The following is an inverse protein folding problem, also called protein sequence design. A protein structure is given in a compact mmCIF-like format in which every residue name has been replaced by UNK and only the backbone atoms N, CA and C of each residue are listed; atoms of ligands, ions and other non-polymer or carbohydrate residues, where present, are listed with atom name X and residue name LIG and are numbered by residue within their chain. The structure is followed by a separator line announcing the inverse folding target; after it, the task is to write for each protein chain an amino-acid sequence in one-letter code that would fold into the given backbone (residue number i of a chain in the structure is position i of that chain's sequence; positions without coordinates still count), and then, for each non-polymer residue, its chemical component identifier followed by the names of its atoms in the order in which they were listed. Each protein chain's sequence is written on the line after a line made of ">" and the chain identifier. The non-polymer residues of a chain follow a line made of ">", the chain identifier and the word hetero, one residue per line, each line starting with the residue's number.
data_IF_323931164379
#
_entry.id   IF_323931164379
#
_cell.length_a   1.000
_cell.length_b   1.000
_cell.length_c   1.000
_cell.angle_alpha   90.00
_cell.angle_beta   90.00
_cell.angle_gamma   90.00
#
_symmetry.space_group_name_H-M   'P 1'
#
loop_
_entity.id
_entity.type
_entity.pdbx_description
1 polymer ?
#
# COMPACT_ATOMS: atom_id res chain seq x y z
N UNK A 1 53.03 -39.05 -4.74
CA UNK A 1 51.34 -38.19 -4.47
C UNK A 1 51.12 -37.21 -4.03
N UNK A 2 50.97 -35.84 -4.92
CA UNK A 2 50.46 -34.65 -4.16
C UNK A 2 50.19 -33.97 -5.47
N UNK A 3 48.80 -34.22 -5.82
CA UNK A 3 48.47 -33.18 -6.52
C UNK A 3 47.72 -32.17 -5.98
N UNK A 4 48.48 -30.69 -6.27
CA UNK A 4 48.29 -29.47 -5.76
C UNK A 4 47.23 -29.00 -6.44
N UNK A 5 46.00 -29.10 -6.49
CA UNK A 5 45.13 -28.09 -6.37
C UNK A 5 44.59 -26.66 -6.45
N UNK A 6 45.16 -25.86 -7.07
CA UNK A 6 44.79 -24.37 -6.85
C UNK A 6 43.44 -23.79 -7.33
N UNK A 7 42.35 -23.53 -6.17
CA UNK A 7 41.30 -23.08 -6.21
C UNK A 7 41.46 -21.68 -6.64
N UNK A 8 41.11 -21.28 -7.84
CA UNK A 8 40.99 -19.47 -7.39
C UNK A 8 39.51 -19.42 -6.89
N UNK A 9 39.46 -18.16 -6.11
CA UNK A 9 38.17 -17.58 -5.85
C UNK A 9 37.01 -17.26 -7.32
N UNK A 10 36.20 -17.70 -6.99
CA UNK A 10 35.31 -17.15 -8.28
C UNK A 10 34.90 -15.61 -8.03
N UNK A 11 35.25 -15.12 -8.30
CA UNK A 11 34.63 -13.51 -7.81
C UNK A 11 33.03 -13.44 -8.11
N UNK A 12 32.45 -13.55 -7.36
CA UNK A 12 31.37 -13.05 -7.26
C UNK A 12 30.95 -11.32 -7.96
N UNK A 13 30.58 -10.96 -9.27
CA UNK A 13 30.53 -10.07 -10.04
C UNK A 13 29.12 -9.48 -9.18
N UNK A 14 29.35 -9.22 -7.90
CA UNK A 14 28.80 -8.01 -7.66
C UNK A 14 28.32 -7.07 -9.07
N UNK A 15 27.15 -6.98 -9.36
CA UNK A 15 26.61 -5.89 -10.28
C UNK A 15 26.03 -4.75 -9.71
N UNK A 16 26.99 -4.13 -9.59
CA UNK A 16 27.57 -2.30 -9.09
C UNK A 16 26.71 -1.27 -9.91
N UNK A 17 25.60 -1.86 -10.60
CA UNK A 17 24.73 -0.77 -10.59
C UNK A 17 24.61 -0.12 -9.37
N UNK A 18 25.03 1.44 -8.73
CA UNK A 18 25.41 1.67 -7.70
C UNK A 18 23.79 2.41 -7.78
N UNK A 19 22.40 1.62 -7.21
CA UNK A 19 21.06 2.02 -7.18
C UNK A 19 21.30 3.16 -6.35
N UNK A 20 20.64 4.54 -6.74
CA UNK A 20 20.18 5.40 -6.22
C UNK A 20 18.71 5.79 -6.42
N UNK A 21 18.86 4.97 -4.50
CA UNK A 21 17.27 4.86 -4.23
C UNK A 21 16.42 6.61 -4.07
N UNK A 22 17.23 7.60 -3.30
CA UNK A 22 16.52 8.73 -3.20
C UNK A 22 16.21 9.29 -4.34
N UNK A 23 17.03 9.01 -5.62
CA UNK A 23 16.82 9.30 -7.34
C UNK A 23 15.28 8.43 -7.63
N UNK A 24 15.27 7.34 -6.75
CA UNK A 24 13.95 6.60 -7.21
C UNK A 24 12.66 6.76 -6.61
N UNK A 25 13.00 7.38 -5.13
CA UNK A 25 11.83 7.83 -4.28
C UNK A 25 10.96 8.99 -4.84
N UNK A 26 12.35 9.89 -5.54
CA UNK A 26 11.44 11.39 -6.06
C UNK A 26 10.92 10.92 -6.87
N UNK A 27 11.53 9.90 -8.04
CA UNK A 27 11.00 9.69 -9.56
C UNK A 27 9.55 9.11 -9.54
N UNK A 28 9.36 8.03 -8.78
CA UNK A 28 7.87 6.98 -8.18
C UNK A 28 7.00 8.17 -7.78
N UNK A 29 7.69 9.13 -6.79
CA UNK A 29 6.50 9.97 -6.10
C UNK A 29 6.02 11.35 -6.82
N UNK A 30 6.73 11.59 -8.22
CA UNK A 30 6.23 12.17 -9.05
C UNK A 30 5.06 11.62 -10.06
N UNK A 31 5.79 10.27 -10.29
CA UNK A 31 4.61 9.87 -10.99
C UNK A 31 2.67 9.37 -10.58
N UNK A 32 3.50 9.04 -8.86
CA UNK A 32 1.97 8.72 -8.16
C UNK A 32 1.81 10.27 -8.00
N UNK A 33 2.29 10.84 -8.11
CA UNK A 33 1.41 12.40 -8.39
C UNK A 33 0.88 12.80 -9.36
N UNK A 34 1.12 12.26 -10.55
CA UNK A 34 0.40 12.30 -11.94
C UNK A 34 -0.73 11.32 -12.16
N UNK A 35 -0.62 10.34 -11.15
CA UNK A 35 -1.49 9.25 -11.25
C UNK A 35 -2.44 9.32 -10.63
N UNK A 36 -2.31 10.53 -9.17
CA UNK A 36 -3.22 10.84 -8.11
C UNK A 36 -3.96 11.99 -8.63
N UNK A 37 -3.46 12.77 -10.10
CA UNK A 37 -4.23 13.97 -10.71
C UNK A 37 -5.12 13.07 -11.62
N UNK A 38 -4.62 12.36 -12.42
CA UNK A 38 -5.70 11.42 -13.28
C UNK A 38 -6.46 11.21 -13.00
N UNK A 39 -6.38 10.28 -11.38
CA UNK A 39 -7.45 9.78 -11.01
C UNK A 39 -8.48 10.56 -10.59
N UNK A 40 -8.26 12.02 -10.07
CA UNK A 40 -8.77 12.88 -9.49
C UNK A 40 -10.02 13.04 -10.82
N UNK A 41 -9.81 13.14 -11.84
CA UNK A 41 -10.61 13.36 -13.60
C UNK A 41 -11.79 12.92 -13.66
N UNK A 42 -11.64 11.49 -13.46
CA UNK A 42 -12.53 10.84 -13.27
C UNK A 42 -13.53 9.85 -12.03
N UNK A 43 -14.99 9.83 -12.59
CA UNK A 43 -15.87 8.96 -11.41
C UNK A 43 -16.10 7.68 -11.73
N UNK A 44 -15.60 6.92 -10.68
CA UNK A 44 -15.39 5.63 -10.27
C UNK A 44 -16.52 5.11 -9.68
N UNK A 45 -16.88 4.07 -9.40
CA UNK A 45 -17.71 3.18 -8.62
C UNK A 45 -17.09 1.99 -8.09
N UNK A 46 -16.42 2.26 -6.69
CA UNK A 46 -15.97 1.19 -5.57
C UNK A 46 -16.83 0.52 -5.28
N UNK A 47 -15.99 -0.97 -5.22
CA UNK A 47 -17.41 -1.54 -4.28
C UNK A 47 -15.85 -2.42 -3.08
N UNK A 48 -16.69 -1.72 -1.91
CA UNK A 48 -15.94 -2.49 -0.61
C UNK A 48 -16.97 -3.70 -0.15
N UNK A 49 -16.23 -4.79 0.09
CA UNK A 49 -16.53 -6.29 0.76
C UNK A 49 -15.65 -6.73 1.75
N UNK A 50 -15.98 -6.85 2.94
CA UNK A 50 -15.71 -7.49 4.07
C UNK A 50 -16.29 -8.74 4.75
N UNK A 51 -15.59 -9.92 3.95
CA UNK A 51 -16.16 -11.27 4.26
C UNK A 51 -15.87 -12.22 5.60
N UNK A 52 -16.79 -12.41 6.58
CA UNK A 52 -16.37 -13.29 7.88
C UNK A 52 -16.16 -15.08 6.96
N UNK A 53 -15.41 -15.57 7.05
CA UNK A 53 -15.34 -16.79 6.44
C UNK A 53 -14.89 -17.94 7.73
N UNK A 54 -16.15 -19.06 7.18
CA UNK A 54 -15.52 -20.20 8.33
C UNK A 54 -13.80 -20.98 8.06
N UNK A 55 -13.90 -22.29 9.33
CA UNK A 55 -12.72 -22.56 8.53
C UNK A 55 -12.28 -23.60 7.50
N UNK A 56 -13.80 -23.72 6.62
CA UNK A 56 -13.61 -24.42 5.11
C UNK A 56 -14.15 -23.06 4.09
N UNK A 57 -13.90 -22.31 4.56
CA UNK A 57 -13.61 -21.03 3.46
C UNK A 57 -15.15 -20.39 3.20
N UNK A 58 -16.00 -20.59 3.79
CA UNK A 58 -17.48 -20.39 3.55
C UNK A 58 -18.11 -19.15 3.72
N UNK A 59 -18.46 -18.23 3.43
CA UNK A 59 -19.10 -16.95 3.23
C UNK A 59 -20.19 -16.91 4.50
N UNK A 60 -19.58 -16.50 5.56
CA UNK A 60 -20.72 -16.79 7.01
C UNK A 60 -21.03 -15.08 7.52
N UNK A 61 -20.22 -13.84 6.93
CA UNK A 61 -21.13 -13.12 7.31
C UNK A 61 -20.03 -12.29 6.53
N UNK A 62 -21.44 -11.01 5.69
CA UNK A 62 -20.91 -10.11 4.34
C UNK A 62 -21.07 -8.77 4.83
N UNK A 63 -19.93 -7.39 5.00
CA UNK A 63 -20.45 -6.29 4.90
C UNK A 63 -20.31 -5.97 3.18
N UNK A 64 -21.02 -5.14 2.94
CA UNK A 64 -20.79 -4.23 1.53
C UNK A 64 -21.12 -2.93 1.24
N UNK A 65 -19.81 -2.44 0.92
CA UNK A 65 -20.72 -1.20 0.05
C UNK A 65 -20.31 -0.85 -1.36
N UNK A 66 -21.36 -0.38 -1.75
CA UNK A 66 -21.11 -0.06 -3.35
C UNK A 66 -21.36 1.72 -3.38
N UNK A 67 -20.36 2.61 -3.90
CA UNK A 67 -20.15 3.46 -3.97
C UNK A 67 -20.09 4.03 -5.52
N UNK A 68 -20.24 5.28 -6.10
CA UNK A 68 -19.61 6.65 -6.85
C UNK A 68 -18.76 7.08 -6.40
N UNK A 69 -17.01 7.28 -6.97
CA UNK A 69 -16.36 8.11 -6.25
C UNK A 69 -15.84 9.64 -6.82
N UNK A 70 -16.32 10.61 -6.52
CA UNK A 70 -16.77 11.72 -7.42
C UNK A 70 -15.51 12.84 -6.96
N UNK A 71 -14.54 13.14 -7.34
CA UNK A 71 -13.72 14.60 -6.95
C UNK A 71 -14.31 15.56 -7.24
N UNK A 72 -14.10 16.76 -6.29
CA UNK A 72 -14.63 17.97 -6.88
C UNK A 72 -13.93 18.97 -7.54
N UNK A 73 -13.62 19.89 -8.37
CA UNK A 73 -12.79 20.67 -9.18
C UNK A 73 -11.67 21.16 -8.22
N UNK A 74 -11.87 21.40 -6.69
CA UNK A 74 -10.48 21.52 -5.80
C UNK A 74 -9.87 20.29 -5.59
N UNK A 75 -9.99 19.18 -5.88
CA UNK A 75 -9.55 18.05 -5.57
C UNK A 75 -10.63 17.25 -4.40
N UNK A 76 -11.15 17.85 -3.85
CA UNK A 76 -11.92 16.89 -2.19
C UNK A 76 -12.53 15.78 -2.98
N UNK A 77 -12.14 14.24 -2.25
CA UNK A 77 -12.99 13.27 -2.29
C UNK A 77 -14.09 13.07 -2.00
N UNK A 78 -15.13 13.32 -2.91
CA UNK A 78 -16.99 13.00 -2.54
C UNK A 78 -17.29 11.39 -2.79
N UNK A 79 -18.34 11.02 -1.84
CA UNK A 79 -18.43 9.72 -2.04
C UNK A 79 -20.16 9.63 -2.11
N UNK A 80 -20.60 9.30 -2.63
CA UNK A 80 -22.01 9.05 -3.10
C UNK A 80 -22.15 7.88 -2.98
N UNK A 81 -22.98 7.11 -1.94
CA UNK A 81 -23.35 5.37 -1.62
C UNK A 81 -24.24 5.74 -2.59
N UNK A 82 -24.26 4.37 -3.54
CA UNK A 82 -24.98 3.61 -4.24
C UNK A 82 -25.89 2.89 -3.99
N UNK A 83 -25.46 1.94 -2.84
CA UNK A 83 -26.14 0.25 -2.08
C UNK A 83 -24.95 0.06 -1.25
N UNK A 84 -25.37 0.14 -0.20
CA UNK A 84 -24.85 -0.37 0.98
C UNK A 84 -26.14 -1.70 1.79
N UNK A 85 -26.46 -2.65 1.58
CA UNK A 85 -27.32 -3.65 2.38
C UNK A 85 -27.16 -3.87 3.70
N UNK A 86 -27.57 -4.54 4.43
CA UNK A 86 -27.37 -4.73 5.97
C UNK A 86 -26.50 -5.44 6.23
N UNK A 87 -25.29 -5.26 6.86
CA UNK A 87 -24.50 -5.98 7.03
C UNK A 87 -24.22 -7.03 8.08
N UNK A 88 -24.16 -8.33 7.92
CA UNK A 88 -24.37 -9.84 8.64
C UNK A 88 -22.96 -10.38 9.26
N UNK A 89 -21.94 -9.32 9.36
CA UNK A 89 -20.86 -9.65 9.66
C UNK A 89 -21.47 -9.77 11.83
N UNK A 90 -20.40 -10.97 12.08
CA UNK A 90 -21.09 -11.66 13.65
C UNK A 90 -19.80 -11.22 14.53
N UNK A 91 -18.19 -11.36 14.07
CA UNK A 91 -17.54 -11.32 15.06
C UNK A 91 -16.64 -9.69 14.60
N UNK A 92 -16.83 -9.27 13.15
CA UNK A 92 -16.12 -8.25 12.89
C UNK A 92 -17.35 -6.93 12.83
N UNK A 93 -16.64 -5.85 14.04
CA UNK A 93 -16.95 -4.71 14.09
C UNK A 93 -16.16 -3.86 12.92
N UNK A 94 -17.03 -2.80 12.41
CA UNK A 94 -15.98 -1.98 11.63
C UNK A 94 -16.11 -0.31 11.95
N UNK A 95 -14.68 0.03 12.62
CA UNK A 95 -14.66 1.19 13.30
C UNK A 95 -14.70 2.30 12.11
N UNK A 96 -14.46 3.40 13.00
CA UNK A 96 -14.37 4.97 11.68
C UNK A 96 -13.17 4.76 11.17
N UNK A 97 -11.69 4.34 11.82
CA UNK A 97 -10.62 4.19 11.43
C UNK A 97 -10.24 2.84 10.62
N UNK A 98 -11.27 1.41 10.60
CA UNK A 98 -11.01 1.00 9.40
C UNK A 98 -11.62 1.82 8.11
N UNK A 99 -12.95 2.58 8.36
CA UNK A 99 -13.46 2.96 7.14
C UNK A 99 -12.64 4.30 6.22
N UNK A 100 -11.83 4.80 7.74
CA UNK A 100 -10.94 5.52 6.83
C UNK A 100 -9.69 5.12 6.27
N UNK A 101 -9.03 3.15 7.01
CA UNK A 101 -8.01 2.86 5.85
C UNK A 101 -8.45 2.35 4.43
N UNK A 102 -9.41 2.29 4.98
CA UNK A 102 -10.11 1.64 3.39
C UNK A 102 -10.00 2.84 2.73
N UNK A 103 -11.02 3.80 2.76
CA UNK A 103 -10.40 4.88 1.76
C UNK A 103 -9.33 6.09 1.37
N UNK A 104 -8.48 5.60 2.24
CA UNK A 104 -7.48 6.49 2.50
C UNK A 104 -6.13 6.05 2.36
N UNK A 105 -5.58 4.86 2.88
CA UNK A 105 -4.48 3.73 3.50
C UNK A 105 -4.46 2.83 2.02
N UNK A 106 -5.64 1.86 2.38
CA UNK A 106 -5.70 1.06 1.14
C UNK A 106 -5.10 0.78 -0.18
N UNK A 107 -5.75 1.83 -0.61
CA UNK A 107 -5.57 2.40 -2.03
C UNK A 107 -4.07 3.17 -2.56
N UNK A 108 -3.52 3.05 -1.11
CA UNK A 108 -2.24 4.21 -0.98
C UNK A 108 -1.77 4.34 -2.18
N UNK A 109 -1.31 5.95 -2.31
CA UNK A 109 -0.66 6.58 -3.34
C UNK A 109 0.68 7.24 -2.38
N UNK A 110 1.85 7.23 -2.73
CA UNK A 110 2.73 8.29 -1.75
C UNK A 110 3.17 9.14 -3.03
N UNK A 111 2.33 10.70 -2.61
CA UNK A 111 3.33 11.42 -3.61
C UNK A 111 4.20 12.34 -3.25
N UNK A 112 4.77 12.95 -3.85
CA UNK A 112 6.10 13.92 -3.66
C UNK A 112 5.83 15.28 -2.57
N UNK A 113 4.33 15.39 -2.42
CA UNK A 113 3.67 16.24 -1.29
C UNK A 113 3.58 15.15 0.06
N UNK A 114 3.90 14.21 -0.28
CA UNK A 114 3.75 13.09 1.22
C UNK A 114 5.03 12.29 1.44
N UNK A 115 5.78 11.94 0.16
CA UNK A 115 7.48 11.37 1.19
C UNK A 115 8.18 12.39 2.34
N UNK A 116 7.83 13.33 2.35
CA UNK A 116 8.81 14.26 3.01
C UNK A 116 8.22 13.72 4.95
N UNK A 117 6.62 13.30 4.78
CA UNK A 117 6.24 12.64 6.13
C UNK A 117 6.46 11.59 6.12
N UNK A 118 7.32 10.56 5.61
CA UNK A 118 7.34 9.00 5.71
C UNK A 118 9.08 9.19 5.84
N UNK A 119 9.83 8.06 6.65
CA UNK A 119 10.81 7.58 6.40
C UNK A 119 10.64 6.50 5.47
N UNK A 120 11.26 6.40 4.02
CA UNK A 120 11.62 5.39 2.95
C UNK A 120 12.84 4.77 2.80
N UNK A 121 13.09 3.96 2.90
CA UNK A 121 14.18 2.71 3.08
C UNK A 121 14.49 1.68 2.13
N UNK A 122 15.42 1.79 1.36
CA UNK A 122 15.38 0.73 0.61
C UNK A 122 15.59 -0.48 1.01
N UNK A 123 15.56 -1.82 0.34
CA UNK A 123 15.66 -2.50 0.84
C UNK A 123 16.34 -4.03 -0.23
N UNK A 124 16.21 -3.74 -1.06
CA UNK A 124 16.43 -4.21 -2.48
C UNK A 124 15.90 -4.44 -3.43
N UNK A 125 16.18 -5.69 -4.55
CA UNK A 125 15.21 -5.74 -5.54
C UNK A 125 15.06 -7.34 -4.91
N UNK A 126 12.91 -7.30 -5.32
CA UNK A 126 12.30 -8.57 -5.45
C UNK A 126 11.32 -8.63 -6.85
N UNK A 127 11.38 -9.32 -7.00
CA UNK A 127 9.91 -9.17 -7.78
C UNK A 127 8.42 -9.68 -7.46
N UNK A 128 7.57 -9.08 -7.50
CA UNK A 128 5.94 -8.79 -7.59
C UNK A 128 5.26 -9.43 -8.31
N UNK A 129 5.51 -10.98 -8.40
CA UNK A 129 5.33 -11.69 -9.19
C UNK A 129 5.70 -12.38 -9.72
N UNK A 130 5.62 -11.40 -11.47
CA UNK A 130 6.42 -11.30 -12.74
C UNK A 130 7.26 -10.04 -12.89
N UNK A 131 6.85 -8.99 -12.03
CA UNK A 131 7.02 -8.10 -11.92
C UNK A 131 8.77 -7.06 -11.30
N UNK A 132 9.99 -7.17 -12.05
CA UNK A 132 10.68 -7.02 -11.47
C UNK A 132 10.97 -5.97 -10.55
N UNK A 133 10.96 -5.39 -9.07
CA UNK A 133 10.69 -4.30 -8.35
C UNK A 133 11.87 -4.23 -7.59
N UNK A 134 12.54 -2.58 -7.06
CA UNK A 134 12.48 -2.14 -6.26
C UNK A 134 11.76 -1.97 -4.83
N UNK A 135 12.35 -2.88 -3.97
CA UNK A 135 11.31 -2.68 -2.66
C UNK A 135 12.00 -1.53 -1.72
N UNK A 136 10.84 -0.65 -0.81
CA UNK A 136 11.13 0.11 0.40
C UNK A 136 10.42 0.03 1.32
N UNK A 137 11.18 -0.02 2.40
CA UNK A 137 10.40 -0.04 3.57
C UNK A 137 9.46 1.58 3.99
N UNK A 138 8.54 1.60 4.17
CA UNK A 138 7.56 3.17 4.41
C UNK A 138 7.20 3.13 5.61
N UNK A 139 7.67 3.94 6.58
CA UNK A 139 7.03 4.32 8.28
C UNK A 139 6.80 5.54 7.93
N UNK A 140 5.68 6.43 8.93
CA UNK A 140 5.32 7.71 9.05
C UNK A 140 6.38 7.79 10.02
N UNK A 141 6.92 9.22 9.80
CA UNK A 141 7.43 10.51 10.84
C UNK A 141 7.18 10.85 12.37
N UNK A 142 6.13 10.72 11.87
CA UNK A 142 5.40 11.73 13.26
C UNK A 142 3.58 11.24 12.59
N UNK A 143 2.61 11.06 13.66
CA UNK A 143 1.38 10.80 13.92
C UNK A 143 0.93 11.81 14.14
N UNK A 144 -0.04 12.36 13.97
CA UNK A 144 -0.79 13.28 13.88
C UNK A 144 -2.29 12.67 14.42
N UNK A 145 -2.78 13.58 15.24
CA UNK A 145 -4.67 13.20 15.98
C UNK A 145 -5.17 12.84 14.62
N UNK A 146 -6.35 12.03 14.45
CA UNK A 146 -7.05 12.21 13.64
C UNK A 146 -6.68 11.41 12.20
N UNK A 147 -5.39 11.42 11.81
CA UNK A 147 -5.08 11.15 10.83
C UNK A 147 -4.24 9.63 10.66
N UNK A 148 -4.43 8.98 9.55
CA UNK A 148 -4.12 7.75 9.21
C UNK A 148 -3.16 7.79 8.06
N UNK A 149 -2.49 6.42 8.69
CA UNK A 149 -0.82 6.78 7.80
C UNK A 149 -0.50 4.94 7.18
N UNK A 150 -0.15 4.63 6.48
CA UNK A 150 0.87 3.53 5.87
C UNK A 150 2.05 3.48 6.34
N UNK A 151 1.93 1.87 6.85
CA UNK A 151 3.20 1.62 7.36
C UNK A 151 3.08 0.38 6.88
N UNK A 152 4.81 -0.12 6.13
CA UNK A 152 4.70 -0.95 5.80
C UNK A 152 5.74 -1.69 4.34
N UNK A 153 5.70 -1.93 3.53
CA UNK A 153 6.57 -2.26 1.58
C UNK A 153 6.02 -1.57 0.72
N UNK A 154 6.56 -1.44 -0.36
CA UNK A 154 6.08 -1.23 -1.20
C UNK A 154 7.19 -1.55 -2.53
N UNK A 155 6.68 -2.10 -3.70
CA UNK A 155 7.21 -2.70 -5.08
C UNK A 155 6.88 -1.48 -5.61
N UNK A 156 8.19 -0.73 -5.97
CA UNK A 156 8.10 -0.18 -7.15
C UNK A 156 8.68 -0.74 -8.18
N UNK A 157 7.68 -1.19 -9.36
CA UNK A 157 8.37 -1.22 -10.78
C UNK A 157 9.81 -0.54 -11.21
N UNK A 158 10.74 -1.29 -12.08
CA UNK A 158 12.53 -1.14 -12.01
C UNK A 158 12.51 -0.37 -13.41
N UNK A 159 11.33 -0.80 -14.25
CA UNK A 159 11.19 0.35 -15.20
C UNK A 159 10.86 1.76 -15.20
N UNK A 160 8.78 1.39 -15.48
CA UNK A 160 8.09 2.43 -15.09
C UNK A 160 8.02 3.63 -13.83
N UNK A 161 8.58 2.71 -12.70
CA UNK A 161 8.94 3.53 -11.28
C UNK A 161 7.58 3.43 -10.73
N UNK A 162 6.16 3.11 -11.52
CA UNK A 162 4.97 2.81 -10.14
C UNK A 162 5.10 1.72 -9.30
N UNK A 163 4.74 2.22 -8.54
CA UNK A 163 4.08 1.73 -7.10
C UNK A 163 2.86 0.76 -7.36
N UNK A 164 3.65 -0.91 -7.79
CA UNK A 164 2.70 -1.88 -8.10
C UNK A 164 2.38 -3.08 -7.30
N UNK A 165 2.77 -3.00 -5.95
CA UNK A 165 1.96 -3.42 -4.85
C UNK A 165 2.52 -2.69 -3.50
N UNK A 166 1.47 -3.08 -2.60
CA UNK A 166 2.01 -2.50 -1.32
C UNK A 166 1.43 -3.59 -0.04
N UNK A 167 2.30 -3.87 0.53
CA UNK A 167 2.14 -5.06 2.09
C UNK A 167 2.03 -4.00 3.26
N UNK A 168 1.36 -3.73 4.04
CA UNK A 168 1.59 -2.97 5.07
C UNK A 168 0.16 -3.06 6.00
N UNK A 169 -0.42 -2.14 6.68
CA UNK A 169 -1.24 -1.60 7.19
C UNK A 169 -1.29 -0.18 7.74
N UNK A 170 -2.63 -0.01 7.96
CA UNK A 170 -3.30 1.53 8.25
C UNK A 170 -2.42 1.61 10.05
N UNK A 171 -2.20 2.94 10.58
CA UNK A 171 -1.07 3.58 11.18
C UNK A 171 -1.92 4.66 11.72
N UNK A 172 -2.02 4.88 13.42
CA UNK A 172 -2.34 6.29 13.83
C UNK A 172 -2.29 6.22 15.42
N UNK A 173 -2.77 7.61 15.44
CA UNK A 173 -2.87 7.58 17.09
C UNK A 173 -4.17 6.87 17.58
N UNK A 174 -4.25 6.27 18.53
CA UNK A 174 -5.30 5.24 19.05
C UNK A 174 -5.96 6.49 20.22
N UNK A 175 -7.41 6.04 20.39
CA UNK A 175 -7.90 6.71 21.83
C UNK A 175 -7.40 5.20 22.96
N UNK A 176 -7.11 6.07 24.05
CA UNK A 176 -6.57 4.88 25.22
C UNK A 176 -7.52 3.97 25.25
N UNK A 177 -7.23 2.81 25.51
CA UNK A 177 -8.36 1.55 25.78
C UNK A 177 -9.06 1.17 24.24
N UNK A 178 -8.13 1.56 23.54
CA UNK A 178 -8.84 0.98 22.02
C UNK A 178 -7.86 -0.03 21.80
N UNK A 179 -8.93 -1.00 21.19
CA UNK A 179 -8.34 -2.56 21.07
C UNK A 179 -8.33 -2.72 19.38
N UNK A 180 -8.42 -1.46 18.70
CA UNK A 180 -8.27 -1.90 17.28
C UNK A 180 -6.84 -2.72 17.13
N UNK A 181 -7.19 -3.23 16.16
CA UNK A 181 -5.84 -4.51 15.25
C UNK A 181 -5.03 -4.19 13.73
N UNK A 182 -6.01 -3.07 13.09
CA UNK A 182 -5.27 -2.75 11.57
C UNK A 182 -5.22 -4.16 11.32
N UNK A 183 -5.28 -5.13 10.57
CA UNK A 183 -4.86 -5.97 10.15
C UNK A 183 -3.99 -5.66 8.54
N UNK A 184 -2.82 -6.39 8.63
CA UNK A 184 -2.61 -6.11 7.33
C UNK A 184 -2.50 -6.38 6.29
N UNK A 185 -3.13 -5.81 5.31
CA UNK A 185 -3.62 -5.77 3.70
C UNK A 185 -2.17 -5.91 2.74
N UNK A 186 -2.80 -6.92 1.53
CA UNK A 186 -1.64 -6.33 0.30
C UNK A 186 -2.95 -5.69 -0.55
N UNK A 187 -2.30 -5.13 -1.64
CA UNK A 187 -3.02 -4.13 -2.71
C UNK A 187 -1.77 -4.36 -3.91
N UNK A 188 -2.88 -5.29 -5.20
CA UNK A 188 -2.37 -4.90 -6.13
C UNK A 188 -2.32 -4.05 -7.02
N UNK A 189 -1.39 -3.24 -8.38
CA UNK A 189 -2.17 -2.65 -9.16
C UNK A 189 -1.51 -2.99 -10.50
N UNK A 190 -2.55 -3.10 -11.48
CA UNK A 190 -2.06 -3.82 -12.61
C UNK A 190 -2.85 -2.99 -13.80
#
# INVERSE_FOLDING_TARGET
>A
MRNLILLLPLALLSDTTEVNPEEIVQKFAAKEAEFAQARGNYTYRQTMRILELDPGGNVRGKHEMVSDIIFTPDGKRTERVVRAPVSSLQNLLLTPEDEQDLRNVQPFVLTTNEISKYHIRYLGKQNADEIPCYVFAVKPKTLEPGQRYFEGQIWVDDRDLQIVKTYGKGVGLLKKGSDNQFPKFETFRE
#
